data_IF_230642339113
#
_entry.id   IF_230642339113
#
_cell.length_a   1.000
_cell.length_b   1.000
_cell.length_c   1.000
_cell.angle_alpha   90.00
_cell.angle_beta   90.00
_cell.angle_gamma   90.00
#
_symmetry.space_group_name_H-M   'P 1'
#
loop_
_entity.id
_entity.type
_entity.pdbx_description
1 polymer ?
#
# COMPACT_ATOMS: atom_id res chain seq x y z
N UNK A 1 8.82 -6.42 25.01
CA UNK A 1 8.87 -6.58 23.38
C UNK A 1 10.17 -6.90 23.16
N UNK A 2 10.42 -7.80 22.21
CA UNK A 2 12.16 -8.14 22.02
C UNK A 2 12.87 -7.00 21.34
N UNK A 3 14.05 -7.49 21.51
CA UNK A 3 15.04 -6.21 20.93
C UNK A 3 14.73 -6.34 19.57
N UNK A 4 14.46 -7.63 18.71
CA UNK A 4 14.41 -7.29 16.96
C UNK A 4 12.95 -6.52 16.71
N UNK A 5 11.50 -6.89 17.62
CA UNK A 5 10.65 -5.76 17.67
C UNK A 5 10.76 -4.51 17.59
N UNK A 6 11.47 -3.74 18.30
CA UNK A 6 12.05 -2.58 18.86
C UNK A 6 12.97 -2.12 17.72
N UNK A 7 14.00 -2.70 17.32
CA UNK A 7 15.02 -2.29 15.99
C UNK A 7 13.89 -2.21 14.33
N UNK A 8 12.75 -3.15 14.45
CA UNK A 8 12.18 -3.36 13.42
C UNK A 8 10.93 -1.61 13.75
N UNK A 9 10.67 -1.87 14.65
CA UNK A 9 10.09 -0.27 15.12
C UNK A 9 10.75 1.12 14.78
N UNK A 10 11.80 0.96 15.02
CA UNK A 10 12.97 1.99 15.04
C UNK A 10 13.36 2.28 13.40
N UNK A 11 13.47 0.82 12.77
CA UNK A 11 13.95 1.04 11.21
C UNK A 11 12.75 1.97 10.42
N UNK A 12 11.18 1.38 10.95
CA UNK A 12 10.03 1.50 10.09
C UNK A 12 9.79 3.31 10.34
N UNK A 13 10.02 3.55 11.85
CA UNK A 13 9.80 5.15 12.27
C UNK A 13 10.74 5.87 11.45
N UNK A 14 12.33 5.31 11.31
CA UNK A 14 13.23 6.38 10.39
C UNK A 14 12.95 6.21 9.01
N UNK A 15 12.24 5.38 8.61
CA UNK A 15 11.59 5.36 7.12
C UNK A 15 10.64 6.19 6.82
N UNK A 16 9.79 6.35 7.66
CA UNK A 16 8.07 6.83 7.31
C UNK A 16 9.13 8.78 7.80
N UNK A 17 10.01 9.03 8.83
CA UNK A 17 10.61 10.31 8.88
C UNK A 17 11.20 10.58 7.38
N UNK A 18 11.91 9.96 6.94
CA UNK A 18 12.68 10.34 5.60
C UNK A 18 11.63 10.14 4.31
N UNK A 19 10.60 9.83 4.41
CA UNK A 19 9.24 9.85 3.56
C UNK A 19 8.79 11.31 3.72
N UNK A 20 8.48 11.47 5.08
CA UNK A 20 7.65 12.87 5.33
C UNK A 20 8.83 14.15 5.09
N UNK A 21 10.37 13.98 5.18
CA UNK A 21 10.81 14.75 4.41
C UNK A 21 11.71 14.94 3.25
N UNK A 22 10.53 14.08 2.55
CA UNK A 22 10.34 13.91 0.86
C UNK A 22 11.28 12.82 0.28
N UNK A 23 11.77 12.00 0.80
CA UNK A 23 12.52 10.78 0.06
C UNK A 23 11.90 9.72 -0.68
N UNK A 24 12.33 9.70 -1.47
CA UNK A 24 11.50 8.89 -2.69
C UNK A 24 10.97 7.63 -1.77
N UNK A 25 10.02 7.14 -2.52
CA UNK A 25 9.64 5.53 -1.57
C UNK A 25 10.12 5.15 -2.74
N UNK A 26 10.70 3.52 -2.67
CA UNK A 26 11.05 2.54 -3.42
C UNK A 26 9.98 1.57 -4.00
N UNK A 27 9.70 0.85 -5.25
CA UNK A 27 9.20 -0.21 -6.04
C UNK A 27 9.22 -0.91 -4.93
N UNK A 28 7.81 -1.50 -5.16
CA UNK A 28 7.60 -2.75 -4.14
C UNK A 28 7.20 -4.06 -4.87
N UNK A 29 7.16 -5.42 -4.65
CA UNK A 29 6.68 -6.10 -4.99
C UNK A 29 5.27 -6.30 -5.41
N UNK A 30 4.41 -6.15 -6.48
CA UNK A 30 3.15 -6.31 -6.22
C UNK A 30 2.24 -7.33 -5.43
N UNK A 31 2.56 -8.76 -5.45
CA UNK A 31 2.23 -9.16 -4.65
C UNK A 31 1.81 -9.12 -3.26
N UNK A 32 3.48 -8.23 -2.86
CA UNK A 32 2.87 -7.95 -1.31
C UNK A 32 2.10 -7.01 -0.60
N UNK A 33 2.01 -6.03 -2.02
CA UNK A 33 0.74 -4.81 -1.76
C UNK A 33 -1.14 -5.37 -2.07
N UNK A 34 -0.44 -6.71 -2.61
CA UNK A 34 -2.04 -7.43 -2.58
C UNK A 34 -2.03 -8.11 -1.82
N UNK A 35 -1.87 -8.59 -1.40
CA UNK A 35 -1.58 -9.33 -0.14
C UNK A 35 -2.03 -8.66 1.24
N UNK A 36 -1.45 -7.49 1.20
CA UNK A 36 -1.96 -6.49 2.45
C UNK A 36 -3.23 -5.66 1.93
N UNK A 37 -3.51 -5.51 0.95
CA UNK A 37 -5.08 -4.84 0.21
C UNK A 37 -6.23 -6.03 0.90
N UNK A 38 -6.01 -7.60 0.08
CA UNK A 38 -6.82 -8.27 0.76
C UNK A 38 -6.66 -8.56 2.62
N UNK A 39 -6.35 -8.59 3.04
CA UNK A 39 -5.98 -8.53 4.44
C UNK A 39 -6.46 -7.63 5.28
N UNK A 40 -6.33 -6.36 4.60
CA UNK A 40 -7.58 -5.33 4.62
C UNK A 40 -8.83 -5.56 4.63
N UNK A 41 -9.15 -5.82 3.45
CA UNK A 41 -11.04 -6.06 3.06
C UNK A 41 -11.31 -6.97 4.07
N UNK A 42 -10.48 -8.14 4.26
CA UNK A 42 -11.09 -9.23 5.07
C UNK A 42 -11.18 -8.81 6.51
N UNK A 43 -10.60 -7.95 7.16
CA UNK A 43 -10.53 -7.09 8.42
C UNK A 43 -12.00 -6.55 8.58
N UNK A 44 -12.30 -5.48 7.51
CA UNK A 44 -13.24 -4.59 7.35
C UNK A 44 -15.00 -5.46 7.31
N UNK A 45 -14.65 -6.14 6.68
CA UNK A 45 -15.67 -7.53 6.50
C UNK A 45 -16.19 -8.23 8.10
N UNK A 46 -14.66 -9.00 8.53
CA UNK A 46 -14.92 -9.39 9.82
C UNK A 46 -15.15 -8.36 11.04
N UNK A 47 -14.83 -7.07 10.84
CA UNK A 47 -15.26 -5.94 12.15
C UNK A 47 -15.95 -4.77 11.67
N UNK A 48 -16.86 -5.53 10.79
CA UNK A 48 -18.03 -4.47 10.67
C UNK A 48 -17.88 -2.86 10.34
N UNK A 49 -16.31 -2.74 9.24
CA UNK A 49 -15.84 -1.45 8.61
C UNK A 49 -15.01 -0.61 9.72
N UNK A 50 -14.68 -1.47 10.79
CA UNK A 50 -13.86 -1.25 11.85
C UNK A 50 -12.26 -1.01 10.89
N UNK A 51 -11.82 -0.81 9.57
CA UNK A 51 -10.66 -0.42 9.38
C UNK A 51 -9.33 0.16 10.15
N UNK A 52 -9.65 -0.94 11.19
CA UNK A 52 -8.42 -0.37 12.19
C UNK A 52 -6.83 -0.34 11.58
N UNK A 53 -6.38 0.28 12.44
CA UNK A 53 -4.71 0.74 11.80
C UNK A 53 -4.38 -1.18 11.75
N UNK A 54 -3.11 -0.83 10.52
CA UNK A 54 -2.85 -2.18 10.64
C UNK A 54 -1.65 -2.33 11.10
N UNK A 55 -1.08 -3.00 11.84
CA UNK A 55 -0.04 -3.28 13.04
C UNK A 55 0.99 -3.90 12.06
N UNK A 56 2.47 -3.06 12.44
CA UNK A 56 3.82 -3.61 11.64
C UNK A 56 3.66 -4.95 11.66
N UNK A 57 3.32 -5.85 12.62
CA UNK A 57 3.34 -6.86 12.56
C UNK A 57 1.94 -8.13 11.43
N UNK A 58 1.49 -7.48 11.56
CA UNK A 58 0.07 -7.58 10.42
C UNK A 58 0.60 -7.57 8.67
N UNK A 59 1.41 -6.41 9.05
CA UNK A 59 2.00 -6.26 7.62
C UNK A 59 3.08 -6.92 7.06
N UNK A 60 4.04 -7.33 8.06
CA UNK A 60 4.85 -8.13 8.23
C UNK A 60 4.54 -9.90 7.77
N UNK A 61 3.53 -10.13 8.45
CA UNK A 61 2.27 -11.40 7.68
C UNK A 61 2.11 -11.83 6.60
N UNK A 62 1.82 -10.50 5.89
CA UNK A 62 0.95 -10.25 4.54
C UNK A 62 2.21 -10.53 3.87
N UNK A 63 3.18 -9.56 4.15
CA UNK A 63 3.93 -9.62 3.21
C UNK A 63 5.53 -10.55 2.68
N UNK A 64 6.20 -10.63 2.07
CA UNK A 64 7.38 -11.40 1.80
C UNK A 64 8.83 -11.66 2.96
N UNK A 65 9.38 -12.33 3.32
CA UNK A 65 10.03 -11.95 4.23
C UNK A 65 11.17 -11.11 4.17
N UNK A 66 11.55 -10.43 2.32
CA UNK A 66 12.48 -9.83 2.12
C UNK A 66 11.83 -8.71 1.76
N UNK A 67 10.88 -8.12 2.28
CA UNK A 67 9.67 -6.91 1.83
C UNK A 67 10.18 -5.79 2.50
N UNK A 68 9.90 -4.60 1.86
CA UNK A 68 10.51 -3.39 2.42
C UNK A 68 8.80 -3.02 2.92
N UNK A 69 9.12 -3.53 4.40
CA UNK A 69 7.23 -3.05 4.92
C UNK A 69 6.56 -1.60 5.30
N UNK A 70 7.86 -0.54 5.47
CA UNK A 70 7.41 0.79 5.47
C UNK A 70 7.13 1.33 4.04
N UNK A 71 7.60 0.94 2.57
CA UNK A 71 7.51 1.55 1.47
C UNK A 71 6.24 0.57 0.89
N UNK A 72 5.46 -0.81 1.41
CA UNK A 72 4.72 -1.24 1.41
C UNK A 72 3.43 -0.80 2.15
N UNK A 73 3.84 -0.59 3.10
CA UNK A 73 2.47 0.25 4.22
C UNK A 73 2.07 1.90 3.46
N UNK A 74 2.98 2.32 2.98
CA UNK A 74 3.14 3.95 2.55
C UNK A 74 1.98 3.87 1.50
N UNK A 75 2.82 2.79 0.36
CA UNK A 75 1.88 2.73 -1.16
C UNK A 75 0.41 2.45 -0.96
N UNK A 76 0.48 1.76 0.18
CA UNK A 76 -1.18 1.06 0.16
C UNK A 76 -1.68 1.78 1.05
N UNK A 77 -1.55 2.53 1.91
CA UNK A 77 -2.36 3.57 2.56
C UNK A 77 -2.22 4.99 1.46
N UNK A 78 -1.65 5.33 0.65
CA UNK A 78 -2.14 6.26 -1.04
C UNK A 78 -3.21 5.77 -1.47
N UNK A 79 -3.03 3.92 -1.73
CA UNK A 79 -3.90 3.11 -2.50
C UNK A 79 -5.52 3.01 -2.38
N UNK A 80 -5.05 3.04 -0.70
CA UNK A 80 -6.38 3.19 0.33
C UNK A 80 -7.04 4.50 0.66
N UNK A 81 -6.33 5.68 0.27
CA UNK A 81 -7.12 6.79 0.13
C UNK A 81 -7.92 7.38 -1.09
N UNK A 82 -7.34 6.46 -2.28
CA UNK A 82 -7.83 6.55 -3.76
C UNK A 82 -9.20 5.69 -3.88
N UNK A 83 -8.93 4.37 -2.95
CA UNK A 83 -10.15 3.15 -2.91
C UNK A 83 -11.41 4.03 -2.63
N UNK A 84 -11.20 4.55 -1.20
CA UNK A 84 -12.38 5.71 -0.39
C UNK A 84 -12.88 6.59 -1.19
N UNK A 85 -11.56 7.42 -1.43
CA UNK A 85 -12.40 8.38 -2.72
C UNK A 85 -13.47 7.68 -3.63
N UNK A 86 -13.85 6.70 -4.28
CA UNK A 86 -14.21 6.00 -5.07
C UNK A 86 -13.57 6.45 -6.53
N UNK A 87 -11.97 6.80 -6.42
CA UNK A 87 -11.08 7.04 -7.48
C UNK A 87 -11.15 5.63 -8.34
N UNK A 88 -11.01 4.63 -7.75
CA UNK A 88 -10.58 3.33 -8.57
C UNK A 88 -12.21 2.68 -8.87
N UNK A 89 -13.07 3.08 -8.88
CA UNK A 89 -14.57 2.23 -8.95
C UNK A 89 -14.86 2.21 -10.30
N UNK A 90 -13.44 2.38 -11.43
CA UNK A 90 -13.54 1.60 -12.79
C UNK A 90 -13.01 0.11 -13.34
N UNK A 91 -11.64 0.21 -11.93
CA UNK A 91 -11.39 -1.11 -11.88
C UNK A 91 -11.23 -1.75 -10.20
N UNK A 92 -12.71 -1.48 -9.88
CA UNK A 92 -13.25 -2.36 -8.71
C UNK A 92 -14.21 -3.50 -8.80
N UNK A 93 -14.31 -4.51 -8.70
CA UNK A 93 -15.51 -5.34 -8.83
C UNK A 93 -15.79 -5.94 -7.00
N UNK A 94 -16.57 -4.89 -6.83
CA UNK A 94 -17.20 -5.20 -5.64
C UNK A 94 -15.98 -4.80 -4.46
N UNK A 95 -15.58 -6.02 -3.36
CA UNK A 95 -14.61 -5.36 -2.89
C UNK A 95 -13.44 -5.93 -3.34
N UNK A 96 -12.67 -6.19 -4.44
CA UNK A 96 -11.47 -6.69 -5.74
C UNK A 96 -11.55 -6.09 -6.64
N UNK A 97 -10.19 -5.38 -6.57
CA UNK A 97 -9.55 -4.52 -7.43
C UNK A 97 -8.57 -5.03 -8.60
N UNK A 98 -8.43 -4.77 -9.65
CA UNK A 98 -8.14 -5.41 -10.63
C UNK A 98 -6.32 -5.51 -10.36
N UNK A 99 -5.81 -6.17 -11.25
CA UNK A 99 -4.54 -7.09 -10.84
C UNK A 99 -3.26 -5.36 -11.36
N UNK A 100 -3.96 -4.22 -13.03
CA UNK A 100 -3.52 -3.81 -12.80
C UNK A 100 -3.14 -2.53 -12.37
N UNK A 101 -4.30 -2.15 -10.83
CA UNK A 101 -3.99 -1.30 -9.82
C UNK A 101 -2.81 -1.63 -9.32
N UNK A 102 -2.67 -2.75 -8.33
CA UNK A 102 -1.22 -3.35 -7.84
C UNK A 102 0.16 -3.32 -8.63
N UNK A 103 0.03 -3.46 -10.12
CA UNK A 103 0.63 -3.23 -10.57
C UNK A 103 1.42 -1.91 -10.99
N UNK A 104 0.37 -1.04 -11.20
CA UNK A 104 0.79 0.78 -11.24
C UNK A 104 1.58 0.94 -9.78
N UNK A 105 0.61 0.60 -9.12
CA UNK A 105 0.84 1.07 -7.46
C UNK A 105 2.20 0.74 -7.35
N UNK A 106 2.74 -0.27 -7.31
CA UNK A 106 4.09 -1.12 -6.92
C UNK A 106 5.15 -0.40 -7.02
N UNK A 107 4.93 0.16 -8.23
CA UNK A 107 6.32 0.78 -9.30
C UNK A 107 6.48 2.38 -9.76
N UNK A 108 4.60 2.75 -9.57
CA UNK A 108 4.62 4.68 -9.97
C UNK A 108 5.91 5.09 -8.99
N UNK A 109 6.54 6.29 -9.45
CA UNK A 109 7.65 7.04 -8.68
C UNK A 109 6.69 7.47 -7.44
N UNK A 110 7.21 7.60 -6.15
CA UNK A 110 6.26 8.63 -4.92
C UNK A 110 7.60 9.54 -4.40
N UNK A 111 7.37 10.53 -4.58
CA UNK A 111 7.72 11.12 -3.69
C UNK A 111 7.71 12.04 -2.13
N UNK A 112 8.35 11.62 -1.34
CA UNK A 112 7.63 11.46 0.06
C UNK A 112 6.53 10.94 0.29
N UNK A 113 5.60 11.31 1.10
CA UNK A 113 4.35 10.02 1.57
C UNK A 113 3.47 10.37 0.34
N UNK A 114 3.59 11.02 -0.74
CA UNK A 114 2.15 11.43 -1.76
C UNK A 114 2.32 10.62 -3.25
N UNK A 115 1.58 9.63 -3.57
CA UNK A 115 0.99 9.46 -4.65
C UNK A 115 0.59 10.42 -5.48
N UNK A 116 1.00 11.05 -6.83
CA UNK A 116 0.33 11.57 -7.45
C UNK A 116 -0.57 10.83 -8.71
N UNK A 117 -2.15 11.29 -7.48
CA UNK A 117 -2.96 10.88 -8.47
C UNK A 117 -3.41 11.05 -9.76
N UNK A 118 -3.51 12.05 -10.26
CA UNK A 118 -3.50 12.25 -11.67
C UNK A 118 -2.59 11.17 -12.66
N UNK A 119 -1.46 11.27 -12.13
CA UNK A 119 -0.45 10.32 -13.01
C UNK A 119 -0.33 8.93 -13.00
N UNK A 120 -0.80 8.41 -11.84
CA UNK A 120 -1.42 7.00 -11.25
C UNK A 120 -2.54 6.32 -12.63
N UNK A 121 -3.99 7.29 -12.40
CA UNK A 121 -5.05 7.48 -13.06
C UNK A 121 -4.68 6.77 -14.51
N UNK A 122 -4.17 7.79 -14.81
CA UNK A 122 -3.45 7.91 -16.43
C UNK A 122 -2.79 6.84 -16.90
N UNK A 123 -1.71 6.97 -15.90
CA UNK A 123 -1.24 5.25 -16.55
C UNK A 123 -1.80 3.78 -16.20
N UNK A 124 -3.14 3.67 -15.28
CA UNK A 124 -4.03 2.83 -15.14
C UNK A 124 -4.98 2.77 -16.33
N UNK A 125 -5.27 4.15 -17.14
CA UNK A 125 -6.08 4.68 -18.25
C UNK A 125 -5.26 3.02 -19.64
N UNK A 126 -3.93 4.32 -19.44
CA UNK A 126 -3.42 3.35 -20.46
C UNK A 126 -2.75 2.11 -20.50
N UNK A 127 -2.65 1.39 -19.62
CA UNK A 127 -3.03 0.00 -19.49
C UNK A 127 -4.57 -0.40 -20.19
N UNK A 128 -5.48 -0.31 -20.09
CA UNK A 128 -6.77 -0.87 -20.68
C UNK A 128 -7.01 -0.48 -21.90
N UNK A 129 -5.92 -0.43 -23.04
CA UNK A 129 -6.24 0.16 -24.44
C UNK A 129 -5.58 -1.16 -25.21
N UNK A 130 -5.36 -2.15 -24.70
CA UNK A 130 -4.55 -3.43 -25.16
C UNK A 130 -6.02 -4.71 -25.17
#
# INVERSE_FOLDING_TARGET
MSDQQTELLKSFRAFIQAAEEGAAIPPVAEHDLKALHELCVDRAKRYCGKDGVISIELTARACSPAANLPAVWLRHTQLRSLYRQGLLAEWQHGTILDDAVFRVASAISMNGTYLDSVAFLERLRGLAVV
#
